data_IF_180000606627
#
_entry.id   IF_180000606627
#
_cell.length_a   1.000
_cell.length_b   1.000
_cell.length_c   1.000
_cell.angle_alpha   90.00
_cell.angle_beta   90.00
_cell.angle_gamma   90.00
#
_symmetry.space_group_name_H-M   'P 1'
#
loop_
_entity.id
_entity.type
_entity.pdbx_description
1 polymer ?
#
# COMPACT_ATOMS: atom_id res chain seq x y z
N UNK A 1 23.24 -6.55 17.96
CA UNK A 1 22.03 -5.98 18.77
C UNK A 1 21.43 -4.94 18.20
N UNK A 2 20.14 -4.82 17.93
CA UNK A 2 19.56 -4.03 17.40
C UNK A 2 19.32 -2.45 18.01
N UNK A 3 19.59 -1.18 17.25
CA UNK A 3 19.70 0.01 17.85
C UNK A 3 18.71 0.31 17.38
N UNK A 4 17.98 1.78 18.04
CA UNK A 4 16.70 2.47 17.45
C UNK A 4 17.09 3.90 17.77
N UNK A 5 17.17 4.83 17.18
CA UNK A 5 17.10 6.06 16.89
C UNK A 5 16.38 6.79 15.83
N UNK A 6 15.79 8.47 16.15
CA UNK A 6 15.23 9.00 15.30
C UNK A 6 16.22 10.12 14.83
N UNK A 7 16.05 11.05 14.28
CA UNK A 7 16.86 12.09 13.87
C UNK A 7 16.16 13.37 12.93
N UNK A 8 16.38 14.39 13.46
CA UNK A 8 15.25 15.32 12.98
C UNK A 8 16.59 15.93 12.15
N UNK A 9 16.01 16.18 10.69
CA UNK A 9 16.18 17.15 9.96
C UNK A 9 15.32 18.32 9.86
N UNK A 10 16.12 19.56 10.53
CA UNK A 10 15.23 20.32 10.32
C UNK A 10 14.65 21.15 8.61
N UNK A 11 16.10 20.70 8.18
CA UNK A 11 16.07 21.67 6.88
C UNK A 11 15.14 20.97 5.73
N UNK A 12 14.73 19.89 5.99
CA UNK A 12 13.86 18.95 4.98
C UNK A 12 12.30 18.97 6.04
N UNK A 13 12.20 19.64 7.06
CA UNK A 13 11.27 19.61 8.37
C UNK A 13 10.58 18.30 8.47
N UNK A 14 11.57 17.03 8.28
CA UNK A 14 11.67 15.57 8.67
C UNK A 14 11.80 14.95 10.03
N UNK A 15 11.13 13.79 10.09
CA UNK A 15 11.54 13.00 11.38
C UNK A 15 12.01 11.66 11.06
N UNK A 16 13.11 11.08 10.87
CA UNK A 16 13.65 9.63 10.42
C UNK A 16 13.46 9.07 11.29
N UNK A 17 13.12 7.77 11.67
CA UNK A 17 13.00 6.98 12.65
C UNK A 17 13.92 5.61 11.81
N UNK A 18 14.78 5.21 12.55
CA UNK A 18 15.42 4.08 12.27
C UNK A 18 15.37 2.70 13.25
N UNK A 19 15.56 1.65 12.63
CA UNK A 19 15.72 0.42 13.37
C UNK A 19 16.82 -0.34 12.35
N UNK A 20 17.97 -0.15 13.26
CA UNK A 20 19.29 -0.69 12.38
C UNK A 20 19.50 -2.18 13.15
N UNK A 21 20.09 -2.75 12.34
CA UNK A 21 21.31 -4.01 13.15
C UNK A 21 22.90 -3.86 12.95
N UNK A 22 23.13 -4.89 13.76
CA UNK A 22 24.69 -4.85 14.17
C UNK A 22 25.74 -4.23 13.44
N UNK A 23 25.25 -4.49 11.90
CA UNK A 23 26.18 -4.40 10.77
C UNK A 23 25.82 -2.59 10.30
N UNK A 24 24.77 -1.69 10.89
CA UNK A 24 24.77 -0.31 10.73
C UNK A 24 23.61 -0.56 9.53
N UNK A 25 23.16 -1.54 8.57
CA UNK A 25 22.23 -1.36 7.77
C UNK A 25 20.69 -1.34 8.59
N UNK A 26 19.79 -0.74 7.66
CA UNK A 26 18.18 -0.37 8.53
C UNK A 26 17.60 -1.63 8.33
N UNK A 27 16.82 -2.13 9.17
CA UNK A 27 16.04 -3.36 8.84
C UNK A 27 14.63 -2.75 8.90
N UNK A 28 14.31 -1.45 9.21
CA UNK A 28 13.17 -1.17 9.19
C UNK A 28 13.68 1.07 9.23
N UNK A 29 12.65 1.93 8.36
CA UNK A 29 12.70 3.29 8.38
C UNK A 29 11.37 3.89 8.23
N UNK A 30 11.07 4.71 9.15
CA UNK A 30 10.13 5.34 8.87
C UNK A 30 10.13 6.94 9.10
N UNK A 31 9.67 7.73 7.56
CA UNK A 31 9.70 9.27 7.94
C UNK A 31 8.59 9.89 7.51
N UNK A 32 8.46 10.93 8.83
CA UNK A 32 7.61 11.73 8.91
C UNK A 32 8.04 13.22 8.41
N UNK A 33 7.20 13.60 7.58
CA UNK A 33 7.42 14.86 6.43
C UNK A 33 6.12 15.63 7.22
N UNK A 34 6.29 17.07 7.92
CA UNK A 34 5.55 18.14 8.30
C UNK A 34 4.81 18.60 7.45
N UNK A 35 4.88 19.12 6.12
CA UNK A 35 4.49 19.04 4.98
C UNK A 35 3.30 18.42 4.57
N UNK A 36 3.61 16.67 4.28
CA UNK A 36 2.64 15.87 3.71
C UNK A 36 1.29 16.06 5.25
N UNK A 37 0.57 16.00 4.38
CA UNK A 37 -1.24 15.86 5.44
C UNK A 37 -0.99 14.42 5.95
N UNK A 38 -1.59 14.29 6.89
CA UNK A 38 -1.96 12.88 7.43
C UNK A 38 -2.94 12.54 6.98
N UNK A 39 -3.18 11.51 6.40
CA UNK A 39 -4.41 10.74 5.98
C UNK A 39 -5.64 10.87 7.21
N UNK A 40 -6.61 11.49 6.49
CA UNK A 40 -7.87 11.49 7.73
C UNK A 40 -8.09 9.65 7.76
N UNK A 41 -8.24 9.31 9.23
CA UNK A 41 -8.88 7.91 9.56
C UNK A 41 -9.84 7.34 9.91
N UNK A 42 -10.56 6.66 9.57
CA UNK A 42 -12.01 6.37 9.35
C UNK A 42 -11.96 5.80 11.33
N UNK A 43 -12.93 6.36 12.09
CA UNK A 43 -13.22 5.47 13.39
C UNK A 43 -13.34 4.11 13.21
N UNK A 44 -12.39 3.49 14.07
CA UNK A 44 -11.77 4.06 15.59
C UNK A 44 -9.87 4.03 15.60
N UNK A 45 -9.56 4.22 13.90
CA UNK A 45 -8.12 4.51 13.99
C UNK A 45 -7.80 5.74 14.32
N UNK A 46 -8.12 6.50 14.51
CA UNK A 46 -7.43 7.66 15.71
C UNK A 46 -5.93 8.12 16.18
N UNK A 47 -5.70 9.47 15.64
CA UNK A 47 -4.38 9.71 16.00
C UNK A 47 -4.06 9.03 17.36
N UNK A 48 -3.00 8.27 17.45
CA UNK A 48 -2.65 7.72 18.88
C UNK A 48 -1.70 9.21 19.45
N UNK A 49 -2.33 9.52 20.87
CA UNK A 49 -1.45 10.65 21.64
C UNK A 49 0.45 10.27 21.14
N UNK A 50 0.97 10.67 21.09
CA UNK A 50 2.17 10.80 20.76
C UNK A 50 2.89 10.62 19.44
N UNK A 51 2.02 10.37 18.77
CA UNK A 51 2.10 10.06 17.26
C UNK A 51 3.09 11.07 16.59
N UNK A 52 4.64 10.69 16.05
CA UNK A 52 4.61 12.06 14.99
C UNK A 52 4.33 12.68 14.55
N UNK A 53 4.57 14.11 14.43
CA UNK A 53 4.30 15.28 13.45
C UNK A 53 4.04 14.77 11.93
N UNK A 54 3.48 15.28 11.23
CA UNK A 54 3.48 15.11 9.45
C UNK A 54 2.54 14.03 8.88
N UNK A 55 2.67 13.85 7.82
CA UNK A 55 2.57 12.59 7.05
C UNK A 55 3.66 11.76 7.29
N UNK A 56 3.22 10.51 6.56
CA UNK A 56 4.60 9.32 6.87
C UNK A 56 4.43 9.18 4.86
N UNK A 57 6.36 9.53 4.82
CA UNK A 57 6.76 9.75 3.19
C UNK A 57 7.46 8.36 3.35
N UNK A 58 8.33 7.63 4.32
CA UNK A 58 8.05 6.20 4.46
C UNK A 58 7.91 5.12 5.76
N UNK A 59 8.05 3.77 5.04
CA UNK A 59 7.64 3.14 6.33
C UNK A 59 7.93 1.77 5.69
N UNK A 60 9.35 1.48 5.40
CA UNK A 60 10.32 0.70 4.33
C UNK A 60 10.70 -0.37 5.50
N UNK A 61 10.25 -1.63 5.05
CA UNK A 61 10.81 -3.03 6.16
C UNK A 61 11.33 -3.97 4.70
N UNK A 62 13.00 -4.34 5.71
CA UNK A 62 14.07 -5.24 4.72
C UNK A 62 13.56 -6.06 4.87
N UNK A 63 13.22 -6.75 5.97
CA UNK A 63 12.70 -8.09 6.17
C UNK A 63 10.67 -7.99 5.28
N UNK A 64 10.23 -7.45 5.14
CA UNK A 64 9.51 -7.37 4.20
C UNK A 64 9.39 -7.38 2.26
N UNK A 65 10.33 -6.44 2.34
CA UNK A 65 11.13 -6.18 1.07
C UNK A 65 11.69 -6.85 0.60
N UNK A 66 12.24 -8.52 1.46
CA UNK A 66 12.69 -9.85 1.18
C UNK A 66 11.81 -10.89 0.56
N UNK A 67 10.71 -10.98 1.56
CA UNK A 67 9.48 -11.53 1.25
C UNK A 67 8.59 -11.04 -0.09
N UNK A 68 8.24 -9.95 -0.14
CA UNK A 68 8.18 -9.03 -1.52
C UNK A 68 8.80 -9.65 -2.44
N UNK A 69 10.10 -9.96 -2.35
CA UNK A 69 11.31 -9.86 -3.65
C UNK A 69 10.94 -11.67 -4.39
N UNK A 70 10.52 -12.33 -3.02
CA UNK A 70 10.78 -13.93 -3.06
C UNK A 70 9.35 -13.99 -3.89
N UNK A 71 8.47 -13.42 -3.29
CA UNK A 71 6.74 -14.27 -4.18
C UNK A 71 6.54 -13.09 -5.10
N UNK A 72 6.79 -11.92 -5.41
CA UNK A 72 6.36 -11.20 -6.26
C UNK A 72 7.15 -10.84 -7.25
N UNK A 73 8.44 -11.17 -7.32
CA UNK A 73 9.63 -10.19 -7.70
C UNK A 73 9.88 -9.34 -8.02
N UNK A 74 10.70 -8.73 -8.97
CA UNK A 74 10.93 -7.15 -9.17
C UNK A 74 9.42 -6.52 -8.87
N UNK A 75 8.67 -6.50 -9.49
CA UNK A 75 7.20 -5.58 -9.83
C UNK A 75 7.18 -5.56 -8.27
N UNK A 76 6.74 -6.54 -7.98
CA UNK A 76 6.69 -6.68 -6.08
C UNK A 76 7.28 -5.44 -5.57
N UNK A 77 8.61 -5.86 -5.63
CA UNK A 77 9.35 -4.73 -4.90
C UNK A 77 8.92 -3.36 -5.56
N UNK A 78 8.82 -2.87 -6.97
CA UNK A 78 8.52 -1.79 -7.16
C UNK A 78 6.77 -1.28 -7.04
N UNK A 79 6.02 -2.11 -6.48
CA UNK A 79 4.87 -2.12 -5.77
C UNK A 79 5.15 -1.86 -4.28
N UNK A 80 5.74 -2.37 -3.97
CA UNK A 80 6.07 -2.15 -2.69
C UNK A 80 6.95 -0.93 -2.22
N UNK A 81 7.83 -0.48 -2.86
CA UNK A 81 8.68 1.07 -2.75
C UNK A 81 7.62 1.98 -3.28
N UNK A 82 6.57 1.96 -3.91
CA UNK A 82 5.81 2.90 -4.47
C UNK A 82 4.91 3.47 -3.16
N UNK A 83 4.38 2.23 -2.50
CA UNK A 83 3.60 2.27 -1.68
C UNK A 83 3.91 2.56 -0.28
N UNK A 84 5.61 2.08 0.07
CA UNK A 84 5.59 2.33 1.31
C UNK A 84 7.27 2.98 1.55
N UNK A 85 7.79 3.45 0.24
CA UNK A 85 8.95 4.18 0.26
C UNK A 85 9.75 3.23 -0.13
N UNK A 86 11.22 3.75 -0.13
CA UNK A 86 12.68 3.42 -0.61
C UNK A 86 12.95 3.30 1.06
N UNK A 87 13.81 1.95 1.58
CA UNK A 87 14.50 2.01 2.42
C UNK A 87 15.94 2.47 2.07
N UNK A 88 16.74 3.01 3.48
CA UNK A 88 18.27 3.76 2.91
C UNK A 88 19.02 2.49 2.09
N UNK A 89 19.55 2.97 1.04
CA UNK A 89 20.43 2.01 0.12
C UNK A 89 21.53 1.51 0.83
N UNK A 90 22.12 2.54 2.25
CA UNK A 90 23.12 2.09 2.43
C UNK A 90 23.47 2.09 4.30
N UNK A 91 24.54 1.37 4.91
CA UNK A 91 24.86 1.64 6.12
C UNK A 91 24.17 3.32 6.65
N UNK A 92 23.76 2.75 7.50
CA UNK A 92 22.81 4.39 8.09
C UNK A 92 23.85 4.95 9.30
N UNK A 93 24.49 6.36 8.91
CA UNK A 93 25.78 6.96 9.62
C UNK A 93 24.26 7.43 10.62
N UNK A 94 25.23 7.80 12.24
CA UNK A 94 24.31 8.26 13.23
C UNK A 94 24.90 9.71 13.75
N UNK A 95 24.01 10.62 13.73
CA UNK A 95 24.85 12.07 14.15
C UNK A 95 24.73 11.93 15.45
N UNK A 96 25.56 12.69 15.64
CA UNK A 96 25.38 13.36 17.30
C UNK A 96 24.05 13.79 17.93
N UNK A 97 23.56 14.14 16.85
CA UNK A 97 22.30 14.45 17.75
C UNK A 97 20.79 13.84 16.86
N UNK A 98 21.78 12.43 16.98
CA UNK A 98 20.55 11.36 17.06
C UNK A 98 20.26 10.97 18.22
N UNK A 99 18.72 10.90 18.34
CA UNK A 99 18.28 10.61 20.27
C UNK A 99 17.99 9.14 20.15
N UNK A 100 18.11 8.22 21.05
CA UNK A 100 17.67 6.99 21.40
C UNK A 100 16.39 6.81 21.96
N UNK A 101 15.68 5.80 20.88
CA UNK A 101 14.11 5.41 21.61
C UNK A 101 14.34 4.43 21.95
N UNK A 102 13.07 4.33 22.70
CA UNK A 102 12.68 2.81 23.02
C UNK A 102 11.86 1.50 22.08
N UNK A 103 11.74 0.38 22.27
CA UNK A 103 10.92 -0.51 21.01
C UNK A 103 10.10 -0.02 21.35
N UNK A 104 9.11 0.31 22.23
CA UNK A 104 7.95 1.05 22.51
C UNK A 104 7.21 2.34 22.02
N UNK A 105 8.54 3.06 21.70
CA UNK A 105 8.53 3.98 20.97
C UNK A 105 8.74 4.06 19.49
N UNK A 106 9.68 3.28 19.31
CA UNK A 106 9.62 3.05 17.67
C UNK A 106 8.66 2.48 17.01
N UNK A 107 7.92 1.10 18.17
CA UNK A 107 6.75 0.66 17.18
C UNK A 107 5.35 1.45 17.28
N UNK A 108 4.89 2.42 17.87
CA UNK A 108 4.52 2.76 18.10
C UNK A 108 4.09 4.12 16.65
N UNK A 109 5.61 4.83 16.28
CA UNK A 109 5.68 5.81 14.94
C UNK A 109 5.84 4.75 13.55
N UNK A 110 6.49 3.48 14.28
CA UNK A 110 6.34 2.52 13.07
C UNK A 110 5.05 2.01 12.58
N UNK A 111 4.10 1.97 13.39
CA UNK A 111 2.37 1.30 13.35
C UNK A 111 2.01 2.75 12.72
N UNK A 112 2.43 4.17 13.12
CA UNK A 112 1.95 5.00 12.51
C UNK A 112 1.98 5.76 11.06
N UNK A 113 3.56 4.86 10.71
CA UNK A 113 4.09 5.18 9.76
C UNK A 113 3.51 4.38 8.19
N UNK A 114 3.43 2.75 9.17
CA UNK A 114 2.77 1.77 7.90
C UNK A 114 1.28 2.19 7.40
N UNK A 115 0.27 2.77 8.97
CA UNK A 115 -0.90 3.29 8.36
C UNK A 115 -0.81 4.31 7.40
N UNK A 116 -0.29 5.16 7.95
CA UNK A 116 -0.19 6.95 7.02
C UNK A 116 0.14 6.21 5.58
N UNK A 117 0.93 5.58 5.41
CA UNK A 117 1.42 4.96 3.62
C UNK A 117 0.03 4.30 3.55
N UNK A 118 -0.87 3.51 3.92
CA UNK A 118 -1.77 2.75 3.39
C UNK A 118 -2.58 3.75 3.15
N UNK A 119 -3.03 4.74 3.23
CA UNK A 119 -4.20 5.46 2.85
C UNK A 119 -4.13 6.93 2.40
N UNK A 120 -2.19 6.79 2.28
CA UNK A 120 -1.96 8.00 1.38
C UNK A 120 -2.33 7.64 -0.33
N UNK A 121 -2.23 8.90 -0.64
CA UNK A 121 -2.12 7.89 -2.16
C UNK A 121 -0.73 8.22 -2.91
N UNK A 122 -0.52 8.04 -3.78
CA UNK A 122 0.64 7.85 -4.72
C UNK A 122 0.11 7.33 -5.81
N UNK A 123 1.28 8.68 -6.75
CA UNK A 123 0.89 9.31 -8.07
C UNK A 123 2.19 8.32 -9.30
N UNK A 124 3.29 8.06 -8.58
CA UNK A 124 3.98 6.98 -9.48
C UNK A 124 4.22 5.96 -8.71
N UNK A 125 4.94 4.92 -9.51
CA UNK A 125 4.89 3.40 -10.02
C UNK A 125 4.28 3.00 -11.27
N UNK A 126 4.58 1.67 -11.06
CA UNK A 126 4.33 0.67 -12.04
C UNK A 126 2.59 0.72 -12.17
N UNK A 127 1.79 1.04 -11.20
CA UNK A 127 0.07 1.50 -10.89
C UNK A 127 -0.26 2.41 -9.97
N UNK A 128 -0.24 3.85 -10.35
CA UNK A 128 -0.46 4.83 -9.92
C UNK A 128 -1.66 4.82 -10.13
N UNK A 129 -2.35 5.27 -8.38
CA UNK A 129 -3.63 5.26 -8.03
C UNK A 129 -4.67 7.09 -9.12
N UNK A 130 -5.75 6.12 -9.57
CA UNK A 130 -6.30 6.98 -10.76
C UNK A 130 -5.70 6.57 -12.07
N UNK A 131 -5.15 5.63 -12.27
CA UNK A 131 -4.53 5.06 -13.77
C UNK A 131 -5.97 3.38 -13.96
N UNK A 132 -5.84 3.94 -15.40
CA UNK A 132 -6.83 2.89 -15.86
C UNK A 132 -5.48 1.67 -16.12
N UNK A 133 -6.45 0.29 -15.94
CA UNK A 133 -6.02 -0.55 -16.42
C UNK A 133 -6.76 -1.97 -17.15
N UNK A 134 -6.56 -2.31 -18.00
CA UNK A 134 -7.34 -3.18 -18.58
C UNK A 134 -7.33 -4.87 -18.30
N UNK A 135 -8.76 -5.37 -17.97
CA UNK A 135 -8.24 -6.41 -17.29
C UNK A 135 -8.97 -7.41 -17.68
N UNK A 136 -8.98 -9.03 -17.24
CA UNK A 136 -10.11 -9.85 -17.52
C UNK A 136 -10.81 -9.91 -16.23
N UNK A 137 -11.64 -10.34 -15.77
CA UNK A 137 -12.42 -10.87 -14.87
C UNK A 137 -11.79 -12.47 -14.91
N UNK A 138 -11.14 -12.71 -13.69
CA UNK A 138 -10.35 -14.11 -13.57
C UNK A 138 -11.66 -15.00 -12.72
N UNK A 139 -12.06 -14.91 -11.67
CA UNK A 139 -12.90 -15.38 -10.34
C UNK A 139 -13.87 -14.34 -9.53
N UNK A 140 -15.05 -15.37 -9.58
CA UNK A 140 -16.08 -14.95 -8.47
C UNK A 140 -15.61 -15.90 -6.95
N UNK A 141 -14.65 -15.83 -6.31
CA UNK A 141 -14.61 -17.00 -5.21
C UNK A 141 -15.67 -17.37 -4.13
N UNK A 142 -16.32 -16.49 -4.21
CA UNK A 142 -17.42 -16.70 -3.66
C UNK A 142 -19.01 -16.98 -3.72
N UNK A 143 -18.73 -16.28 -5.18
CA UNK A 143 -20.22 -16.06 -6.00
C UNK A 143 -20.59 -14.80 -6.05
N UNK A 144 -21.19 -14.35 -6.93
CA UNK A 144 -22.21 -12.86 -7.10
C UNK A 144 -22.28 -12.44 -5.84
N UNK A 145 -22.18 -11.14 -5.83
CA UNK A 145 -22.89 -10.54 -4.36
C UNK A 145 -22.04 -10.53 -3.45
N UNK A 146 -21.16 -11.34 -3.16
CA UNK A 146 -20.68 -11.55 -1.27
C UNK A 146 -19.88 -10.58 -0.91
N UNK A 147 -18.54 -10.09 -1.88
CA UNK A 147 -17.24 -9.78 -1.71
C UNK A 147 -16.87 -8.87 -2.66
N UNK A 148 -17.01 -9.73 -4.14
CA UNK A 148 -15.86 -9.09 -5.16
C UNK A 148 -15.69 -9.92 -5.85
N UNK A 149 -14.28 -9.58 -7.27
CA UNK A 149 -13.81 -10.22 -7.98
C UNK A 149 -12.50 -10.19 -8.45
N UNK A 150 -12.41 -11.03 -9.11
CA UNK A 150 -10.27 -10.93 -9.07
C UNK A 150 -10.25 -10.79 -10.54
N UNK A 151 -9.70 -9.68 -10.77
CA UNK A 151 -9.07 -9.08 -12.39
C UNK A 151 -7.85 -9.95 -12.55
N UNK A 152 -7.72 -10.42 -13.56
CA UNK A 152 -6.61 -10.80 -14.21
C UNK A 152 -6.06 -9.14 -14.99
N UNK A 153 -4.58 -9.14 -14.36
CA UNK A 153 -4.01 -7.65 -15.14
C UNK A 153 -2.77 -7.72 -15.82
N UNK A 154 -2.49 -9.15 -16.15
CA UNK A 154 -0.79 -9.07 -16.47
C UNK A 154 0.31 -9.23 -15.75
N UNK A 155 -0.41 -8.88 -14.50
CA UNK A 155 0.77 -8.33 -13.28
C UNK A 155 0.80 -9.91 -12.34
N UNK A 156 2.43 -10.40 -11.53
CA UNK A 156 1.74 -10.81 -10.77
C UNK A 156 1.23 -10.26 -9.08
N UNK A 157 0.78 -9.22 -9.36
CA UNK A 157 -0.77 -8.81 -8.21
C UNK A 157 -1.77 -8.74 -8.98
N UNK A 158 -2.45 -9.57 -8.02
CA UNK A 158 -3.91 -10.01 -8.40
C UNK A 158 -4.46 -8.45 -8.21
N UNK A 159 -5.56 -8.76 -9.35
CA UNK A 159 -6.58 -6.91 -8.90
C UNK A 159 -8.21 -8.02 -8.51
N UNK A 160 -8.39 -7.09 -7.76
CA UNK A 160 -9.74 -7.07 -7.08
C UNK A 160 -10.77 -6.25 -7.05
N UNK A 161 -11.82 -6.59 -7.66
CA UNK A 161 -13.20 -5.50 -7.25
C UNK A 161 -13.71 -5.84 -6.07
N UNK A 162 -13.97 -4.73 -5.85
CA UNK A 162 -14.74 -4.61 -4.25
C UNK A 162 -16.40 -4.86 -4.72
N UNK A 163 -17.25 -5.68 -4.10
CA UNK A 163 -18.65 -5.75 -3.96
C UNK A 163 -19.35 -3.92 -3.93
N UNK A 164 -18.39 -3.15 -3.47
CA UNK A 164 -19.18 -1.84 -3.29
C UNK A 164 -19.05 -0.85 -4.52
N UNK A 165 -18.23 -1.49 -5.60
CA UNK A 165 -17.97 -0.83 -6.78
C UNK A 165 -19.05 -1.77 -7.64
N UNK A 166 -19.57 -2.64 -7.32
CA UNK A 166 -20.41 -3.22 -8.73
C UNK A 166 -22.35 -3.30 -8.14
N UNK A 167 -22.75 -3.52 -9.19
CA UNK A 167 -24.41 -4.15 -9.20
C UNK A 167 -24.58 -4.72 -8.03
N UNK A 168 -25.56 -4.09 -6.98
CA UNK A 168 -26.20 -4.69 -6.02
C UNK A 168 -26.97 -6.16 -6.39
N UNK A 169 -27.52 -5.88 -7.82
CA UNK A 169 -28.10 -7.09 -8.00
C UNK A 169 -27.16 -7.74 -8.50
N UNK A 170 -26.51 -9.34 -8.00
CA UNK A 170 -25.18 -10.17 -8.32
C UNK A 170 -25.85 -10.42 -9.56
N UNK A 171 -27.01 -10.63 -10.44
CA UNK A 171 -26.92 -11.21 -11.96
C UNK A 171 -26.54 -10.29 -12.86
N UNK A 172 -26.07 -9.15 -12.18
CA UNK A 172 -25.45 -7.77 -13.09
C UNK A 172 -24.13 -7.81 -12.97
N UNK A 173 -23.74 -8.74 -12.28
CA UNK A 173 -22.20 -8.62 -11.70
C UNK A 173 -21.48 -9.46 -13.36
N UNK A 174 -20.20 -9.06 -13.67
CA UNK A 174 -19.36 -9.46 -14.99
C UNK A 174 -19.12 -10.92 -14.90
N UNK A 175 -19.58 -11.56 -15.66
CA UNK A 175 -19.18 -12.78 -16.05
C UNK A 175 -18.12 -13.43 -16.01
N UNK A 176 -17.35 -14.24 -15.51
CA UNK A 176 -15.63 -14.64 -15.59
C UNK A 176 -15.16 -15.07 -17.04
N UNK A 177 -14.25 -13.94 -17.20
CA UNK A 177 -13.89 -14.09 -18.77
C UNK A 177 -14.06 -12.70 -19.33
N UNK A 178 -14.93 -11.91 -18.49
CA UNK A 178 -15.14 -10.18 -19.31
C UNK A 178 -14.08 -9.57 -18.73
N UNK A 179 -13.99 -9.06 -20.17
CA UNK A 179 -12.60 -8.10 -20.88
C UNK A 179 -13.07 -6.83 -20.03
N UNK A 180 -12.66 -5.97 -19.26
CA UNK A 180 -12.95 -4.36 -19.11
C UNK A 180 -11.86 -3.31 -18.74
N UNK A 181 -11.90 -2.44 -18.84
CA UNK A 181 -11.06 -1.25 -17.97
C UNK A 181 -11.64 -0.79 -16.88
N UNK A 182 -9.94 -1.22 -15.55
CA UNK A 182 -10.42 -1.04 -14.54
C UNK A 182 -9.53 0.36 -13.64
N UNK A 183 -10.30 1.43 -13.11
CA UNK A 183 -9.04 2.24 -12.27
C UNK A 183 -8.51 2.01 -10.99
N UNK A 184 -7.40 1.98 -11.01
CA UNK A 184 -6.07 1.58 -9.62
C UNK A 184 -6.88 2.48 -9.07
N UNK A 185 -7.73 1.88 -7.79
CA UNK A 185 -7.85 2.48 -6.06
C UNK A 185 -6.76 2.43 -5.16
N UNK A 186 -5.85 1.65 -5.54
CA UNK A 186 -5.06 1.18 -3.86
C UNK A 186 -4.61 0.01 -3.95
N UNK A 187 -2.77 -0.39 -3.93
CA UNK A 187 -2.18 -1.41 -3.54
C UNK A 187 -2.39 -1.94 -2.29
N UNK A 188 -2.28 -3.55 -1.98
CA UNK A 188 -2.75 -4.01 -0.69
C UNK A 188 -1.77 -4.83 -0.33
N UNK A 189 -0.94 -4.64 0.54
CA UNK A 189 -0.06 -5.60 0.93
C UNK A 189 -0.44 -6.72 2.06
N UNK A 190 -0.29 -7.77 2.36
CA UNK A 190 -1.02 -8.51 3.62
C UNK A 190 0.41 -9.67 3.91
N UNK A 191 1.76 -9.36 4.62
CA UNK A 191 2.60 -9.55 4.66
C UNK A 191 3.04 -10.36 6.02
N UNK A 192 1.70 -11.08 6.84
CA UNK A 192 1.83 -11.97 7.60
C UNK A 192 2.19 -12.80 7.71
N UNK A 193 3.31 -14.11 8.46
CA UNK A 193 3.49 -15.16 7.90
C UNK A 193 2.40 -16.20 7.79
N UNK A 194 1.53 -16.17 8.07
CA UNK A 194 0.26 -17.31 8.11
C UNK A 194 -0.12 -17.07 6.38
N UNK A 195 -0.06 -16.05 5.61
CA UNK A 195 -0.79 -15.51 4.73
C UNK A 195 0.23 -14.27 3.73
N UNK A 196 0.63 -14.09 2.77
CA UNK A 196 1.31 -13.48 1.70
C UNK A 196 0.49 -13.01 0.98
N UNK A 197 0.07 -11.90 0.37
CA UNK A 197 -0.62 -11.18 -0.38
C UNK A 197 -0.29 -9.80 -0.69
N UNK A 198 -0.58 -9.92 -2.14
CA UNK A 198 -0.52 -8.74 -2.71
C UNK A 198 -1.63 -8.19 -4.07
N UNK A 199 -2.34 -7.74 -3.55
CA UNK A 199 -3.38 -7.05 -4.06
C UNK A 199 -3.92 -5.50 -4.89
N UNK A 200 -3.93 -5.38 -5.54
CA UNK A 200 -4.25 -4.25 -6.85
C UNK A 200 -5.98 -3.82 -6.44
N UNK A 201 -6.37 -2.87 -5.81
CA UNK A 201 -7.70 -2.87 -5.03
C UNK A 201 -8.23 -1.87 -6.68
N UNK A 202 -9.33 -2.13 -7.46
CA UNK A 202 -9.52 -1.89 -8.82
C UNK A 202 -11.54 -1.17 -8.58
N UNK A 203 -11.55 -0.66 -9.53
CA UNK A 203 -13.13 0.07 -9.89
C UNK A 203 -13.24 -0.18 -11.24
N UNK A 204 -14.69 -0.31 -11.63
CA UNK A 204 -14.76 -0.71 -12.98
C UNK A 204 -14.77 0.80 -13.71
N UNK A 205 -14.41 1.49 -14.36
CA UNK A 205 -14.49 2.77 -15.23
C UNK A 205 -15.92 2.98 -15.77
N UNK A 206 -16.58 1.90 -16.15
CA UNK A 206 -18.09 1.70 -16.33
C UNK A 206 -18.24 0.60 -15.60
N UNK A 207 -20.11 0.67 -15.44
CA UNK A 207 -20.84 -0.35 -14.83
C UNK A 207 -22.00 0.02 -15.79
N UNK A 208 -22.63 -1.19 -16.24
CA UNK A 208 -23.45 -0.82 -17.64
C UNK A 208 -25.16 -1.14 -16.61
N UNK A 209 -25.80 -0.38 -16.98
CA UNK A 209 -27.29 -0.04 -16.06
C UNK A 209 -27.84 -1.67 -15.77
N UNK A 210 -28.14 -1.65 -14.94
CA UNK A 210 -29.53 -2.89 -14.64
C UNK A 210 -30.10 -3.67 -16.05
N UNK A 211 -29.30 -5.02 -16.52
CA UNK A 211 -29.99 -5.63 -17.51
C UNK A 211 -29.27 -5.69 -18.43
N UNK A 212 -28.14 -4.73 -18.57
CA UNK A 212 -27.56 -4.59 -20.38
C UNK A 212 -26.23 -5.20 -19.92
N UNK A 213 -25.61 -5.82 -21.21
CA UNK A 213 -24.18 -6.64 -20.57
C UNK A 213 -22.84 -6.13 -20.56
N UNK A 214 -21.84 -6.98 -19.71
CA UNK A 214 -20.69 -6.35 -19.60
C UNK A 214 -20.23 -6.65 -20.86
N UNK A 215 -18.90 -6.03 -21.43
CA UNK A 215 -18.56 -4.56 -21.73
C UNK A 215 -19.13 -3.12 -22.22
N UNK A 216 -19.43 -2.13 -21.40
CA UNK A 216 -19.75 -1.06 -22.31
C UNK A 216 -18.09 -0.10 -23.21
N UNK A 217 -17.82 -0.53 -23.86
CA UNK A 217 -16.93 0.47 -24.66
C UNK A 217 -16.91 2.20 -24.08
N UNK A 218 -15.95 2.28 -23.09
CA UNK A 218 -15.93 3.44 -23.04
C UNK A 218 -16.22 4.44 -23.49
N UNK A 219 -16.94 5.87 -23.50
CA UNK A 219 -17.18 6.88 -24.30
C UNK A 219 -15.65 7.26 -24.64
N UNK A 220 -15.42 7.01 -26.08
CA UNK A 220 -14.15 8.01 -26.17
C UNK A 220 -14.29 9.53 -26.34
#
# INVERSE_FOLDING_TARGET
>A
MTRRFRIQVPEEGCWYWFEVEEDGWASREAVFDATLEVPRLPEPFERLAGSPAGGASVAASLAELSVVREKFGLVGVQLYETVYGVLAEGPVERPPHAEDVTEAEFERAWSAAVRHRHFTRYDTGPLPVGSCVTGTVSALPWGPGRTGLFVDIGSPAAGFVDMGWLPHDPDGWPPVGTVAEFEVVTIRFDLRPEYTGLQVRLRPTATPPPGEPWPRPGRR
#
